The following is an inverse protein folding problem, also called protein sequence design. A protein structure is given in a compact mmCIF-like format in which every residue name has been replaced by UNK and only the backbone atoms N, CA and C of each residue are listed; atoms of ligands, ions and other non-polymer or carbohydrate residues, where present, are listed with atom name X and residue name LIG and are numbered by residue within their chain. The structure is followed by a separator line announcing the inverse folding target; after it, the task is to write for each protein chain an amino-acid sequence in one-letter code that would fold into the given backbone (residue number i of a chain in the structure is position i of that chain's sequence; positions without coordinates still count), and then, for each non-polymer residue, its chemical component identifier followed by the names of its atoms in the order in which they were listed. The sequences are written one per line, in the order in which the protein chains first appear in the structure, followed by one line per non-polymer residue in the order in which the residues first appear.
data_IF_258018960033
#
_entry.id   IF_258018960033
#
_cell.length_a   1.000
_cell.length_b   1.000
_cell.length_c   1.000
_cell.angle_alpha   90.00
_cell.angle_beta   90.00
_cell.angle_gamma   90.00
#
_symmetry.space_group_name_H-M   'P 1'
#
loop_
_entity.id
_entity.type
_entity.pdbx_description
1 polymer ?
#
# COMPACT_ATOMS: atom_id res chain seq x y z
N UNK A 1 -28.50 -6.05 1.63
CA UNK A 1 -28.46 -6.75 3.15
C UNK A 1 -27.37 -6.57 3.82
N UNK A 2 -26.93 -6.82 4.49
CA UNK A 2 -25.55 -7.47 5.41
C UNK A 2 -24.63 -7.75 4.65
N UNK A 3 -24.61 -9.24 4.27
CA UNK A 3 -24.32 -10.02 3.39
C UNK A 3 -23.49 -9.48 1.74
N UNK A 4 -24.55 -8.30 1.28
CA UNK A 4 -24.26 -8.01 0.05
C UNK A 4 -23.18 -7.15 0.58
N UNK A 5 -23.63 -6.08 1.90
CA UNK A 5 -22.44 -5.01 2.28
C UNK A 5 -21.15 -5.53 2.56
N UNK A 6 -21.27 -6.56 3.35
CA UNK A 6 -19.84 -7.49 3.59
C UNK A 6 -19.10 -7.82 2.56
N UNK A 7 -19.99 -8.66 1.26
CA UNK A 7 -19.25 -8.54 0.21
C UNK A 7 -18.79 -7.52 -0.58
N UNK A 8 -19.06 -6.43 -0.56
CA UNK A 8 -18.65 -4.82 -1.39
C UNK A 8 -17.56 -4.37 -0.87
N UNK A 9 -17.54 -5.00 0.50
CA UNK A 9 -16.63 -4.18 1.60
C UNK A 9 -14.91 -5.11 1.56
N UNK A 10 -15.11 -6.26 0.97
CA UNK A 10 -14.16 -7.26 0.93
C UNK A 10 -13.08 -6.99 0.01
N UNK A 11 -13.37 -6.34 -1.37
CA UNK A 11 -12.30 -5.99 -2.06
C UNK A 11 -11.43 -4.89 -1.72
N UNK A 12 -10.20 -5.62 -1.98
CA UNK A 12 -9.05 -4.39 -1.61
C UNK A 12 -9.12 -3.00 -2.62
N UNK A 13 -8.82 -2.29 -1.79
CA UNK A 13 -8.66 -0.50 -2.39
C UNK A 13 -7.34 -0.14 -2.79
N UNK A 14 -7.53 0.52 -4.23
CA UNK A 14 -6.31 0.47 -4.36
C UNK A 14 -6.68 2.15 -4.68
N UNK A 15 -5.41 3.07 -4.35
CA UNK A 15 -5.34 4.65 -4.81
C UNK A 15 -4.80 4.80 -6.09
N UNK A 16 -5.17 5.33 -6.98
CA UNK A 16 -4.37 5.39 -8.41
C UNK A 16 -3.97 7.08 -8.16
N UNK A 17 -3.21 7.43 -8.35
CA UNK A 17 -2.81 9.28 -8.55
C UNK A 17 -1.91 9.08 -9.75
N UNK A 18 -2.83 10.03 -10.87
CA UNK A 18 -1.97 9.95 -11.99
C UNK A 18 -2.43 11.48 -12.31
N UNK A 19 -1.80 12.48 -13.60
CA UNK A 19 -2.83 13.80 -13.22
C UNK A 19 -3.12 12.99 -14.78
N UNK A 20 -3.27 11.89 -15.46
CA UNK A 20 -4.03 11.88 -16.81
C UNK A 20 -5.04 11.17 -16.37
N UNK A 21 -5.92 12.22 -17.03
CA UNK A 21 -7.29 11.14 -16.72
C UNK A 21 -7.75 9.83 -17.35
N UNK A 22 -7.10 10.14 -18.62
CA UNK A 22 -7.07 8.80 -19.50
C UNK A 22 -6.51 7.79 -19.10
N UNK A 23 -5.24 7.66 -18.47
CA UNK A 23 -4.41 6.48 -17.76
C UNK A 23 -5.12 5.91 -16.90
N UNK A 24 -5.87 7.03 -15.78
CA UNK A 24 -6.51 6.48 -14.79
C UNK A 24 -7.25 5.77 -15.16
N UNK A 25 -8.79 6.30 -15.88
CA UNK A 25 -9.52 5.36 -16.49
C UNK A 25 -9.19 3.82 -17.41
N UNK A 26 -8.13 3.71 -18.17
CA UNK A 26 -7.55 3.17 -18.25
C UNK A 26 -6.82 1.55 -17.30
N UNK A 27 -6.11 2.14 -16.66
CA UNK A 27 -5.99 1.24 -15.53
C UNK A 27 -7.28 0.75 -14.43
N UNK A 28 -8.35 1.72 -14.50
CA UNK A 28 -9.30 1.25 -13.38
C UNK A 28 -9.96 0.21 -14.35
N UNK A 29 -9.79 0.68 -15.77
CA UNK A 29 -10.81 -1.06 -16.24
C UNK A 29 -10.21 -1.83 -16.40
N UNK A 30 -8.52 -1.68 -16.50
CA UNK A 30 -8.47 -3.24 -16.09
C UNK A 30 -8.65 -4.26 -14.56
N UNK A 31 -8.86 -3.69 -14.04
CA UNK A 31 -8.71 -3.88 -12.22
C UNK A 31 -9.96 -3.82 -11.45
N UNK A 32 -11.02 -3.00 -12.85
CA UNK A 32 -12.42 -3.13 -11.98
C UNK A 32 -12.85 -4.65 -12.31
N UNK A 33 -13.91 -4.82 -10.68
CA UNK A 33 -14.18 -6.38 -10.28
C UNK A 33 -13.69 -6.77 -9.42
N UNK A 34 -12.29 -6.93 -9.40
CA UNK A 34 -11.48 -7.48 -8.65
C UNK A 34 -10.83 -6.25 -7.71
N UNK A 35 -10.83 -4.87 -7.24
CA UNK A 35 -10.51 -3.80 -6.75
C UNK A 35 -11.50 -3.04 -6.35
N UNK A 36 -11.52 -2.61 -5.39
CA UNK A 36 -12.23 -1.18 -5.19
C UNK A 36 -11.31 -0.03 -5.57
N UNK A 37 -11.49 0.93 -6.38
CA UNK A 37 -10.37 1.86 -6.58
C UNK A 37 -10.91 3.42 -6.58
N UNK A 38 -10.10 3.97 -5.76
CA UNK A 38 -9.64 5.70 -5.37
C UNK A 38 -9.35 6.44 -6.61
N UNK A 39 -9.21 7.76 -7.27
CA UNK A 39 -8.34 8.23 -7.87
C UNK A 39 -8.26 9.78 -7.31
N UNK A 40 -7.22 9.88 -7.63
CA UNK A 40 -6.38 11.51 -7.24
C UNK A 40 -5.54 12.00 -8.76
N UNK A 41 -5.70 13.13 -8.95
CA UNK A 41 -5.09 13.79 -10.15
C UNK A 41 -3.87 14.90 -9.98
N UNK A 42 -3.46 14.13 -8.47
CA UNK A 42 -2.57 14.71 -8.21
C UNK A 42 -1.71 14.09 -6.93
N UNK A 43 0.09 14.59 -6.67
CA UNK A 43 0.36 13.68 -5.14
C UNK A 43 -0.06 14.58 -4.15
N UNK A 44 -0.39 15.76 -4.13
CA UNK A 44 -0.80 16.53 -2.82
C UNK A 44 -2.11 16.17 -2.54
N UNK A 45 -3.17 15.93 -3.47
CA UNK A 45 -4.82 15.51 -3.19
C UNK A 45 -3.97 13.56 -2.96
N UNK A 46 -3.79 13.16 -3.51
CA UNK A 46 -3.15 11.66 -3.25
C UNK A 46 -2.93 11.53 -1.95
N UNK A 47 -1.92 12.58 -1.25
CA UNK A 47 -1.05 12.08 -0.06
C UNK A 47 -2.61 12.69 1.29
N UNK A 48 -3.29 13.65 1.02
CA UNK A 48 -4.57 13.49 1.72
C UNK A 48 -5.59 12.53 1.69
N UNK A 49 -5.73 11.73 0.44
CA UNK A 49 -6.74 10.53 0.82
C UNK A 49 -5.69 9.60 1.64
N UNK A 50 -4.54 9.60 1.49
CA UNK A 50 -3.57 7.87 2.01
C UNK A 50 -4.11 8.64 3.65
N UNK A 51 -3.99 9.86 4.37
CA UNK A 51 -4.22 10.26 4.98
C UNK A 51 -5.32 10.26 5.71
N UNK A 52 -6.64 10.51 5.09
CA UNK A 52 -7.94 10.24 5.63
C UNK A 52 -8.48 9.33 4.86
N UNK A 53 -8.07 8.35 4.14
CA UNK A 53 -8.90 7.13 4.22
C UNK A 53 -8.11 5.56 4.19
N UNK A 54 -8.05 4.91 5.64
CA UNK A 54 -7.04 4.03 6.06
C UNK A 54 -7.56 2.56 5.58
N UNK A 55 -8.90 2.77 4.37
CA UNK A 55 -8.89 1.25 3.44
C UNK A 55 -8.27 1.27 2.75
N UNK A 56 -7.07 2.02 2.22
CA UNK A 56 -6.40 1.90 0.82
C UNK A 56 -5.29 1.10 1.06
N UNK A 57 -5.12 0.15 0.58
CA UNK A 57 -3.76 -0.78 0.79
C UNK A 57 -2.91 -0.74 -0.29
N UNK A 58 -3.03 -0.37 -1.33
CA UNK A 58 -2.26 -0.61 -2.03
C UNK A 58 -2.20 0.91 -3.00
N UNK A 59 -1.25 1.72 -3.09
CA UNK A 59 -0.77 3.16 -3.83
C UNK A 59 -0.37 2.69 -5.24
N UNK A 60 -0.68 3.11 -6.34
CA UNK A 60 -0.08 3.09 -8.03
C UNK A 60 0.16 4.88 -7.56
N UNK A 61 1.21 5.29 -7.99
CA UNK A 61 1.36 6.45 -8.44
C UNK A 61 2.11 6.66 -9.69
N UNK A 62 1.89 7.94 -10.71
CA UNK A 62 2.76 8.77 -11.75
C UNK A 62 3.98 8.43 -11.28
N UNK A 63 4.86 8.99 -11.76
CA UNK A 63 6.31 9.79 -11.48
C UNK A 63 6.57 11.25 -11.87
N UNK A 64 5.64 11.82 -12.67
CA UNK A 64 5.26 12.98 -12.99
C UNK A 64 3.71 13.87 -12.82
N UNK A 65 3.82 14.89 -12.27
CA UNK A 65 2.69 15.38 -11.73
C UNK A 65 2.83 16.47 -11.23
N UNK A 66 1.97 17.38 -11.06
CA UNK A 66 1.77 19.22 -10.76
C UNK A 66 2.01 18.83 -9.49
N UNK A 67 2.24 20.00 -8.47
CA UNK A 67 2.41 19.85 -7.08
C UNK A 67 2.96 19.14 -6.26
N UNK A 68 3.08 17.99 -6.59
CA UNK A 68 3.67 17.21 -5.52
C UNK A 68 3.97 15.84 -6.55
N UNK A 69 5.41 15.77 -7.16
CA UNK A 69 5.41 14.42 -8.12
C UNK A 69 5.50 13.27 -7.61
N UNK A 70 5.79 12.03 -7.92
CA UNK A 70 5.64 10.49 -7.71
C UNK A 70 6.57 10.18 -6.14
N UNK A 71 8.07 10.77 -6.90
CA UNK A 71 9.03 10.48 -6.26
C UNK A 71 8.70 11.62 -4.54
N UNK A 72 8.50 12.81 -4.27
CA UNK A 72 8.14 13.39 -3.69
C UNK A 72 6.96 12.84 -2.96
N UNK A 73 6.04 12.09 -3.25
CA UNK A 73 4.43 11.33 -2.40
C UNK A 73 5.02 10.28 -2.30
N UNK A 74 6.35 9.32 -2.54
CA UNK A 74 6.78 8.16 -1.93
C UNK A 74 7.41 8.47 -1.14
N UNK A 75 8.36 9.32 -1.16
CA UNK A 75 9.26 10.25 0.09
C UNK A 75 8.25 10.41 1.31
N UNK A 76 7.23 11.32 1.00
CA UNK A 76 6.42 11.68 1.89
C UNK A 76 5.75 10.49 2.64
N UNK A 77 5.44 9.13 2.07
CA UNK A 77 4.85 8.22 2.42
C UNK A 77 5.76 7.28 3.44
N UNK A 78 6.80 7.13 2.96
CA UNK A 78 8.18 6.70 3.40
C UNK A 78 8.55 7.28 5.41
N UNK A 79 8.72 8.36 5.19
CA UNK A 79 8.92 8.96 6.40
C UNK A 79 7.56 8.89 7.16
N UNK A 80 6.03 8.89 6.89
CA UNK A 80 5.28 8.44 7.35
C UNK A 80 5.67 8.32 9.16
N UNK A 81 4.91 9.19 10.01
CA UNK A 81 5.11 8.64 11.45
C UNK A 81 3.92 7.30 11.22
N UNK A 82 3.00 7.29 10.46
CA UNK A 82 1.98 6.15 10.80
C UNK A 82 2.11 5.29 9.95
N UNK A 83 2.47 4.18 10.88
CA UNK A 83 3.04 2.84 9.72
C UNK A 83 2.09 2.24 8.99
N UNK A 84 0.72 2.38 9.03
CA UNK A 84 0.39 2.05 7.49
C UNK A 84 0.20 2.96 6.64
N UNK A 85 0.72 3.71 6.52
CA UNK A 85 1.09 4.87 5.82
C UNK A 85 2.68 4.59 5.45
N UNK A 86 3.90 4.30 6.42
CA UNK A 86 4.65 4.33 5.60
C UNK A 86 5.43 2.87 5.25
N UNK A 87 4.43 1.88 5.44
CA UNK A 87 4.64 0.56 4.93
C UNK A 87 3.84 0.28 4.17
N UNK A 88 2.72 0.99 3.22
CA UNK A 88 2.36 1.01 1.98
C UNK A 88 2.96 0.22 1.07
N UNK A 89 2.42 -0.59 0.34
CA UNK A 89 3.08 -0.93 -1.21
C UNK A 89 3.07 0.19 -2.32
N UNK A 90 3.69 0.37 -2.79
CA UNK A 90 3.19 1.79 -3.38
C UNK A 90 4.57 0.80 -5.34
N UNK A 91 3.16 1.24 -6.25
CA UNK A 91 3.61 0.98 -6.95
C UNK A 91 4.12 1.94 -7.66
N UNK A 92 5.16 2.57 -8.87
CA UNK A 92 5.66 3.34 -9.21
C UNK A 92 5.10 3.09 -10.56
N UNK A 93 4.12 4.20 -11.63
CA UNK A 93 4.01 3.66 -12.78
C UNK A 93 4.84 4.84 -13.97
N UNK A 94 5.11 4.71 -15.37
CA UNK A 94 5.88 5.20 -16.31
C UNK A 94 5.53 5.17 -17.57
N UNK A 95 5.55 6.18 -18.17
CA UNK A 95 5.72 5.98 -19.62
C UNK A 95 6.53 5.57 -20.52
N UNK A 96 7.81 5.47 -19.54
CA UNK A 96 9.55 5.31 -20.26
C UNK A 96 10.08 4.57 -19.74
N UNK A 97 10.67 3.18 -20.22
CA UNK A 97 11.44 2.21 -19.24
C UNK A 97 13.30 2.71 -19.15
N UNK A 98 12.76 3.71 -18.56
CA UNK A 98 14.19 4.30 -18.14
C UNK A 98 14.66 3.67 -16.98
N UNK A 99 15.72 3.19 -16.68
CA UNK A 99 16.61 2.34 -16.02
C UNK A 99 17.07 3.87 -14.48
N UNK A 100 17.28 4.37 -15.05
CA UNK A 100 17.50 6.04 -14.40
C UNK A 100 16.29 6.10 -13.52
N UNK A 101 14.69 6.23 -13.74
CA UNK A 101 14.04 6.31 -13.01
C UNK A 101 13.84 5.40 -12.07
N UNK A 102 13.90 4.16 -13.11
CA UNK A 102 13.68 2.69 -12.04
C UNK A 102 14.30 3.09 -10.76
N UNK A 103 15.81 3.43 -11.10
CA UNK A 103 16.59 2.64 -10.05
C UNK A 103 16.35 4.05 -8.64
N UNK A 104 15.60 5.73 -9.13
CA UNK A 104 15.45 6.43 -8.03
C UNK A 104 14.19 5.86 -7.88
N UNK A 105 13.26 5.77 -8.18
CA UNK A 105 12.40 4.87 -7.52
C UNK A 105 12.70 4.02 -6.43
N UNK A 106 13.24 2.83 -6.85
CA UNK A 106 13.54 1.76 -6.17
C UNK A 106 14.45 2.66 -4.87
N UNK A 107 15.13 3.40 -4.94
CA UNK A 107 16.24 4.20 -3.45
C UNK A 107 15.31 5.21 -3.26
N UNK A 108 13.77 5.67 -3.69
CA UNK A 108 12.97 6.37 -3.10
C UNK A 108 12.06 5.38 -1.97
N UNK A 109 12.36 3.97 -2.03
CA UNK A 109 11.32 3.05 -1.14
C UNK A 109 10.03 2.47 -2.00
N UNK A 110 10.11 2.43 -3.73
CA UNK A 110 9.04 2.14 -4.36
C UNK A 110 9.22 0.08 -4.19
N UNK A 111 8.00 -0.14 -3.77
CA UNK A 111 7.91 -2.06 -3.81
C UNK A 111 7.80 -2.07 -5.30
N UNK A 112 7.09 -2.02 -6.25
CA UNK A 112 7.64 -2.12 -7.40
C UNK A 112 7.22 -1.14 -8.49
N UNK A 113 7.81 -1.04 -9.79
CA UNK A 113 8.00 -0.07 -11.27
C UNK A 113 7.67 -1.08 -11.91
N UNK A 114 6.14 -0.69 -12.68
CA UNK A 114 5.50 -0.80 -13.75
C UNK A 114 5.70 0.43 -15.50
N UNK A 115 5.81 -0.10 -16.44
CA UNK A 115 5.33 0.64 -17.83
C UNK A 115 4.00 1.12 -17.56
N UNK A 116 3.43 2.45 -18.26
CA UNK A 116 2.21 2.37 -18.81
C UNK A 116 2.21 1.58 -19.81
N UNK A 117 0.76 1.22 -20.08
CA UNK A 117 0.51 0.27 -21.27
C UNK A 117 1.18 -1.56 -20.59
N UNK A 118 1.30 -1.52 -19.98
CA UNK A 118 1.28 -2.97 -18.78
C UNK A 118 0.02 -3.71 -19.45
N UNK A 119 0.38 -5.22 -19.45
CA UNK A 119 -1.12 -6.18 -19.79
C UNK A 119 -1.74 -5.91 -18.62
N UNK A 120 -3.19 -6.08 -18.89
CA UNK A 120 -3.73 -6.55 -17.96
C UNK A 120 -3.34 -8.00 -16.73
N UNK A 121 -3.22 -8.77 -17.27
CA UNK A 121 -2.73 -10.32 -16.40
C UNK A 121 -1.60 -9.49 -15.67
N UNK A 122 -0.41 -9.29 -15.85
CA UNK A 122 0.61 -8.74 -15.47
C UNK A 122 0.62 -7.67 -14.26
N UNK A 123 -0.54 -6.76 -14.77
CA UNK A 123 -0.87 -5.78 -13.75
C UNK A 123 -1.62 -6.28 -12.34
N UNK A 124 -2.94 -7.32 -12.50
CA UNK A 124 -3.29 -8.18 -11.64
C UNK A 124 -2.28 -8.57 -10.95
N UNK A 125 -1.20 -9.61 -11.24
CA UNK A 125 -0.83 -10.18 -10.82
C UNK A 125 0.34 -9.54 -9.47
N UNK A 126 1.10 -8.56 -10.05
CA UNK A 126 1.49 -7.60 -9.20
C UNK A 126 1.07 -6.86 -8.11
N UNK A 127 -0.39 -6.17 -8.54
CA UNK A 127 -1.63 -5.78 -7.39
C UNK A 127 -1.77 -7.17 -6.44
N UNK A 128 -1.92 -8.24 -6.63
CA UNK A 128 -2.41 -9.05 -5.74
C UNK A 128 -1.03 -9.59 -5.47
N UNK A 129 0.08 -9.87 -5.79
CA UNK A 129 1.07 -9.82 -4.95
C UNK A 129 1.13 -9.44 -3.70
N UNK A 130 1.28 -7.65 -3.94
CA UNK A 130 1.37 -6.68 -3.13
C UNK A 130 0.13 -6.88 -1.64
N UNK A 131 -1.14 -6.91 -2.17
CA UNK A 131 -2.23 -7.18 -1.01
C UNK A 131 -1.79 -8.17 -0.72
N UNK A 132 -1.68 -9.44 -1.08
CA UNK A 132 -1.07 -10.99 -0.40
C UNK A 132 0.08 -10.99 0.56
N UNK A 133 0.71 -9.93 0.34
CA UNK A 133 1.95 -9.56 1.42
C UNK A 133 1.63 -8.79 2.39
N UNK A 134 0.81 -7.86 2.08
CA UNK A 134 0.09 -6.93 3.26
C UNK A 134 -0.64 -7.95 4.38
N UNK A 135 -1.53 -8.22 3.54
CA UNK A 135 -2.44 -9.58 4.40
C UNK A 135 -1.60 -10.66 5.51
N UNK A 136 -0.37 -10.87 4.98
CA UNK A 136 0.20 -12.12 5.33
C UNK A 136 0.90 -11.50 6.50
N UNK A 137 1.68 -10.06 6.04
CA UNK A 137 1.94 -9.80 7.18
C UNK A 137 1.55 -8.82 8.32
N UNK A 138 -0.37 -8.58 7.93
CA UNK A 138 -0.98 -8.19 9.44
C UNK A 138 -1.57 -9.37 9.63
N UNK A 139 -1.36 -10.78 9.25
CA UNK A 139 -1.84 -11.67 10.12
C UNK A 139 -0.17 -12.04 10.89
N UNK A 140 0.42 -12.16 10.47
CA UNK A 140 1.46 -12.62 11.72
C UNK A 140 1.87 -11.43 12.73
N UNK A 141 1.46 -10.02 12.40
CA UNK A 141 1.19 -8.87 13.67
C UNK A 141 0.13 -9.42 14.60
N UNK A 142 -1.30 -10.05 13.88
CA UNK A 142 -2.38 -10.55 14.77
C UNK A 142 -1.65 -11.64 16.03
N UNK A 143 -1.06 -12.43 14.94
CA UNK A 143 -0.66 -13.84 15.94
C UNK A 143 0.76 -13.47 16.95
N UNK A 144 1.26 -12.46 16.69
CA UNK A 144 2.55 -12.12 17.13
C UNK A 144 1.58 -11.48 18.85
N UNK A 145 0.47 -10.61 18.63
CA UNK A 145 -0.46 -9.81 19.53
C UNK A 145 -1.15 -10.73 20.37
N UNK A 146 -1.81 -11.92 19.93
CA UNK A 146 -2.29 -12.86 20.54
C UNK A 146 -1.11 -13.87 21.46
N UNK A 147 -0.24 -14.30 21.01
CA UNK A 147 0.96 -15.01 21.80
C UNK A 147 1.42 -14.14 22.52
N UNK A 148 1.54 -12.69 22.70
CA UNK A 148 1.81 -11.98 23.56
C UNK A 148 0.84 -11.32 24.53
N UNK A 149 -0.36 -12.31 25.55
CA UNK A 149 -1.30 -12.68 26.29
C UNK A 149 -1.14 -13.93 26.60
N UNK A 150 -0.61 -13.60 28.02
CA UNK A 150 -0.48 -14.88 29.17
C UNK A 150 -1.76 -15.68 29.25
N UNK A 151 -2.64 -16.49 29.03
CA UNK A 151 -4.24 -16.70 29.68
C UNK A 151 -4.36 -16.97 31.33
N UNK A 152 -3.48 -17.04 31.84
CA UNK A 152 -3.46 -17.44 33.57
C UNK A 152 -3.35 -15.83 34.19
N UNK A 153 -2.48 -15.10 33.39
CA UNK A 153 -2.31 -13.83 34.69
C UNK A 153 -2.86 -12.55 33.81
N UNK A 154 -3.13 -12.69 32.50
CA UNK A 154 -3.67 -12.01 31.39
C UNK A 154 -2.62 -10.47 31.40
N UNK A 155 -1.51 -10.66 31.66
CA UNK A 155 -0.09 -10.42 31.40
C UNK A 155 0.14 -10.06 29.84
N UNK A 156 0.61 -9.38 29.28
CA UNK A 156 1.38 -9.56 27.86
C UNK A 156 2.54 -9.88 28.06
N UNK A 157 2.34 -11.28 27.05
CA UNK A 157 3.95 -12.09 27.29
C UNK A 157 5.19 -11.56 26.49
N UNK A 158 4.85 -10.33 25.82
CA UNK A 158 5.61 -9.90 25.03
C UNK A 158 6.71 -8.90 25.86
N UNK A 159 5.80 -8.40 26.83
CA UNK A 159 6.65 -7.67 28.17
C UNK A 159 7.31 -8.50 29.10
N UNK A 160 6.84 -9.62 29.46
CA UNK A 160 7.20 -10.45 30.13
C UNK A 160 8.22 -11.30 29.56
N UNK A 161 8.15 -11.77 28.35
CA UNK A 161 9.52 -12.13 27.77
C UNK A 161 10.78 -10.73 27.58
N UNK A 162 10.37 -9.40 27.62
CA UNK A 162 11.55 -8.68 27.48
C UNK A 162 11.95 -8.24 28.75
N UNK A 163 11.16 -8.32 29.99
CA UNK A 163 11.80 -8.49 31.73
C UNK A 163 12.46 -9.77 31.81
N UNK A 164 12.04 -11.24 31.25
CA UNK A 164 13.27 -11.90 31.64
C UNK A 164 14.82 -11.72 30.89
N UNK A 165 14.22 -11.24 29.53
CA UNK A 165 15.59 -10.81 28.73
C UNK A 165 16.18 -10.17 29.58
N UNK A 166 16.65 -9.26 30.07
CA UNK A 166 16.93 -7.94 30.64
C UNK A 166 17.38 -8.76 31.88
N UNK A 167 16.73 -9.67 32.37
CA UNK A 167 17.09 -10.53 33.99
C UNK A 167 18.25 -11.09 33.41
N UNK A 168 18.02 -11.64 32.19
CA UNK A 168 19.04 -12.90 31.61
C UNK A 168 20.48 -11.91 31.10
N UNK A 169 20.60 -10.98 31.29
CA UNK A 169 21.20 -9.85 31.11
C UNK A 169 22.18 -9.39 31.80
#
# INVERSE_FOLDING_TARGET
SIMSETAVSALPRVLIVDDSRMVRASIVKLIKGKFDVREEGDGEAGWQTLMLDPSIQVLISDLSMPKLDGYGLLQRVRASETARIREMPVIMISGDEDESARNRAKECGATDFITKGIGTSELLARLDAQVRMAEARSELEAMSRQVMVDPESGLPTGEYLKQQGRQAL
#
